data_IF_466961337412
#
_entry.id   IF_466961337412
#
_cell.length_a   1.000
_cell.length_b   1.000
_cell.length_c   1.000
_cell.angle_alpha   90.00
_cell.angle_beta   90.00
_cell.angle_gamma   90.00
#
_symmetry.space_group_name_H-M   'P 1'
#
loop_
_entity.id
_entity.type
_entity.pdbx_description
1 polymer ?
#
# COMPACT_ATOMS: atom_id res chain seq x y z
N UNK A 1 55.78 -26.67 -53.46
CA UNK A 1 56.76 -26.93 -52.57
C UNK A 1 56.23 -26.11 -51.16
N UNK A 2 56.23 -26.66 -49.99
CA UNK A 2 55.72 -26.09 -48.59
C UNK A 2 54.67 -25.15 -48.17
N UNK A 3 53.74 -25.36 -48.15
CA UNK A 3 53.05 -25.31 -46.51
C UNK A 3 53.75 -24.41 -46.03
N UNK A 4 52.61 -23.83 -45.40
CA UNK A 4 52.56 -23.51 -43.96
C UNK A 4 50.99 -23.03 -43.70
N UNK A 5 50.30 -23.81 -42.88
CA UNK A 5 49.03 -23.04 -42.20
C UNK A 5 49.20 -22.06 -41.23
N UNK A 6 48.17 -21.24 -41.13
CA UNK A 6 48.24 -20.12 -39.97
C UNK A 6 47.17 -20.03 -39.38
N UNK A 7 46.63 -20.82 -38.22
CA UNK A 7 45.63 -21.10 -37.42
C UNK A 7 45.39 -19.47 -36.97
N UNK A 8 44.53 -18.73 -37.92
CA UNK A 8 43.98 -17.47 -36.77
C UNK A 8 42.52 -17.63 -35.40
N UNK A 9 42.83 -18.21 -34.79
CA UNK A 9 41.98 -18.06 -33.45
C UNK A 9 41.19 -17.42 -33.28
N UNK A 10 40.58 -16.41 -33.65
CA UNK A 10 39.54 -14.98 -33.78
C UNK A 10 38.90 -15.55 -32.27
N UNK A 11 39.87 -14.64 -31.17
CA UNK A 11 39.46 -14.66 -30.03
C UNK A 11 38.06 -13.68 -29.81
N UNK A 12 36.79 -14.37 -29.78
CA UNK A 12 35.66 -13.46 -29.40
C UNK A 12 35.95 -12.91 -27.62
N UNK A 13 36.47 -11.84 -27.78
CA UNK A 13 36.53 -11.34 -26.82
C UNK A 13 35.94 -9.94 -26.86
N UNK A 14 34.46 -9.67 -26.27
CA UNK A 14 34.35 -7.75 -25.57
C UNK A 14 34.13 -7.13 -26.42
N UNK A 15 32.64 -6.86 -27.03
CA UNK A 15 32.04 -5.28 -26.13
C UNK A 15 30.49 -6.32 -25.65
N UNK A 16 30.32 -7.13 -24.36
CA UNK A 16 29.44 -7.23 -23.10
C UNK A 16 29.42 -5.58 -22.48
N UNK A 17 28.96 -4.69 -23.08
CA UNK A 17 28.63 -3.23 -22.32
C UNK A 17 27.07 -3.81 -21.56
N UNK A 18 27.54 -4.97 -20.51
CA UNK A 18 26.39 -4.52 -19.98
C UNK A 18 26.77 -3.56 -18.43
N UNK A 19 26.26 -2.24 -19.12
CA UNK A 19 26.04 -1.62 -18.07
C UNK A 19 25.95 -2.26 -16.61
N UNK A 20 26.60 -2.33 -16.10
CA UNK A 20 26.80 -2.75 -14.34
C UNK A 20 25.70 -1.86 -14.05
N UNK A 21 24.36 -2.59 -13.56
CA UNK A 21 23.50 -1.44 -13.17
C UNK A 21 24.61 -1.36 -11.63
N UNK A 22 24.89 0.29 -11.71
CA UNK A 22 25.24 1.21 -10.43
C UNK A 22 24.01 1.25 -9.81
N UNK A 23 24.10 1.35 -8.50
CA UNK A 23 23.21 1.69 -7.32
C UNK A 23 22.87 3.19 -7.30
N UNK A 24 22.72 3.96 -8.74
CA UNK A 24 22.10 5.29 -8.96
C UNK A 24 21.55 5.12 -9.89
N UNK A 25 20.14 5.28 -9.50
CA UNK A 25 18.94 6.21 -10.84
C UNK A 25 17.61 6.06 -9.89
N UNK A 26 17.84 5.53 -8.61
CA UNK A 26 16.64 5.32 -8.12
C UNK A 26 16.12 6.44 -6.79
N UNK A 27 17.27 7.29 -6.75
CA UNK A 27 17.57 7.67 -5.15
C UNK A 27 17.03 8.30 -4.72
N UNK A 28 15.54 8.68 -4.49
CA UNK A 28 14.06 8.78 -3.84
C UNK A 28 12.96 8.58 -3.82
N UNK A 29 12.79 7.44 -4.51
CA UNK A 29 11.37 6.73 -4.31
C UNK A 29 10.97 6.03 -3.03
N UNK A 30 9.84 6.33 -2.70
CA UNK A 30 9.47 5.63 -1.71
C UNK A 30 9.18 3.68 -2.52
N UNK A 31 9.59 2.74 -1.36
CA UNK A 31 9.12 1.54 -1.62
C UNK A 31 7.52 1.22 -1.54
N UNK A 32 7.19 0.77 -2.62
CA UNK A 32 5.28 1.05 -3.16
C UNK A 32 5.36 -0.62 -3.32
N UNK A 33 4.39 -1.34 -2.34
CA UNK A 33 3.79 -2.72 -2.17
C UNK A 33 2.08 -2.52 -2.23
N UNK A 34 1.79 -3.27 -2.93
CA UNK A 34 0.73 -3.39 -3.25
C UNK A 34 0.03 -5.17 -2.99
N UNK A 35 -1.23 -5.30 -2.72
CA UNK A 35 -1.72 -6.84 -2.34
C UNK A 35 -2.60 -6.95 -2.33
N UNK A 36 -3.80 -7.13 -3.24
CA UNK A 36 -4.48 -7.71 -3.59
C UNK A 36 -5.44 -9.11 -2.86
N UNK A 37 -6.44 -9.28 -2.66
CA UNK A 37 -7.22 -10.14 -2.73
C UNK A 37 -7.40 -10.85 -4.32
N UNK A 38 -7.12 -12.17 -4.60
CA UNK A 38 -7.20 -12.80 -6.27
C UNK A 38 -8.54 -12.96 -6.20
N UNK A 39 -9.60 -13.18 -5.18
CA UNK A 39 -10.75 -14.20 -5.48
C UNK A 39 -12.29 -12.87 -5.56
N UNK A 40 -11.29 -11.68 -5.89
CA UNK A 40 -12.69 -10.57 -5.32
C UNK A 40 -12.57 -9.77 -6.84
N UNK A 41 -13.79 -9.89 -7.64
CA UNK A 41 -14.24 -8.96 -8.47
C UNK A 41 -14.65 -7.46 -7.98
N UNK A 42 -13.46 -6.61 -8.08
CA UNK A 42 -13.70 -4.97 -7.39
C UNK A 42 -14.63 -4.26 -8.34
N UNK A 43 -15.11 -4.77 -9.19
CA UNK A 43 -16.14 -4.25 -10.41
C UNK A 43 -17.43 -3.56 -9.74
N UNK A 44 -17.81 -4.95 -8.80
CA UNK A 44 -18.99 -5.09 -8.23
C UNK A 44 -19.25 -3.99 -6.89
N UNK A 45 -18.35 -3.60 -6.31
CA UNK A 45 -18.38 -2.28 -5.71
C UNK A 45 -18.72 -0.87 -6.40
N UNK A 46 -19.48 -0.34 -5.49
CA UNK A 46 -19.81 1.20 -6.63
C UNK A 46 -19.51 2.17 -5.39
N UNK A 47 -19.50 2.24 -4.11
CA UNK A 47 -19.22 3.49 -2.95
C UNK A 47 -18.21 2.87 -2.25
N UNK A 48 -17.20 3.78 -1.62
CA UNK A 48 -16.75 4.23 -0.68
C UNK A 48 -16.58 5.49 -0.10
N UNK A 49 -16.05 4.91 1.08
CA UNK A 49 -15.88 5.96 2.43
C UNK A 49 -14.48 5.78 2.88
N UNK A 50 -13.79 6.91 3.07
CA UNK A 50 -12.82 7.26 3.72
C UNK A 50 -12.16 8.04 5.09
N UNK A 51 -12.37 7.22 6.34
CA UNK A 51 -11.82 8.66 7.74
C UNK A 51 -11.64 9.97 7.38
N UNK A 52 -11.77 10.52 7.89
CA UNK A 52 -11.44 12.37 7.83
C UNK A 52 -10.36 12.64 9.11
N UNK A 53 -9.53 11.36 8.84
CA UNK A 53 -8.57 11.37 9.84
C UNK A 53 -7.82 9.85 9.89
N UNK A 54 -6.31 10.00 9.84
CA UNK A 54 -5.32 8.98 10.03
C UNK A 54 -4.89 8.57 10.95
N UNK A 55 -4.60 7.37 11.16
CA UNK A 55 -4.21 6.89 12.29
C UNK A 55 -2.96 6.50 12.81
N UNK A 56 -2.59 6.96 13.85
CA UNK A 56 -0.76 7.35 13.72
C UNK A 56 -0.24 6.32 14.62
N UNK A 57 0.60 5.37 14.52
CA UNK A 57 1.35 4.46 15.35
C UNK A 57 2.36 4.97 15.73
N UNK A 58 2.07 5.81 16.87
CA UNK A 58 3.26 6.31 17.87
C UNK A 58 3.95 5.45 18.94
N UNK A 59 4.32 5.94 20.23
CA UNK A 59 5.31 5.41 21.10
C UNK A 59 3.59 4.80 22.34
N UNK A 60 2.32 5.36 22.23
CA UNK A 60 1.31 4.91 23.06
C UNK A 60 0.14 4.02 22.74
N UNK A 61 0.15 3.35 23.43
CA UNK A 61 -0.79 2.09 23.21
C UNK A 61 -2.24 2.70 22.73
N UNK A 62 -2.93 3.99 23.31
CA UNK A 62 -4.08 4.35 23.01
C UNK A 62 -4.01 4.66 21.25
N UNK A 63 -4.63 5.19 20.73
CA UNK A 63 -5.59 5.07 19.34
C UNK A 63 -5.35 6.67 19.70
N UNK A 64 -4.83 7.03 17.95
CA UNK A 64 -3.90 8.16 18.24
C UNK A 64 -4.45 8.70 16.22
N UNK A 65 -4.95 9.59 16.16
CA UNK A 65 -5.75 10.44 14.74
C UNK A 65 -5.29 11.84 14.22
N UNK A 66 -4.56 11.98 13.62
CA UNK A 66 -4.89 13.09 12.88
C UNK A 66 -5.59 13.54 11.89
N UNK A 67 -5.94 14.80 11.99
CA UNK A 67 -6.78 15.81 11.45
C UNK A 67 -5.57 16.95 10.66
N UNK A 68 -4.40 16.67 10.79
CA UNK A 68 -3.35 17.27 10.05
C UNK A 68 -4.15 17.90 8.52
N UNK A 69 -3.25 19.52 8.21
CA UNK A 69 -3.34 19.87 6.77
C UNK A 69 -2.49 18.38 6.11
N UNK A 70 -1.03 17.92 6.91
CA UNK A 70 -0.95 17.03 5.81
C UNK A 70 -1.60 15.23 5.51
N UNK A 71 -2.14 15.01 7.31
CA UNK A 71 -3.15 14.07 7.24
C UNK A 71 -3.98 13.46 5.73
N UNK A 72 -5.12 14.58 5.97
CA UNK A 72 -5.54 14.81 5.48
C UNK A 72 -5.23 15.26 3.67
N UNK A 73 -4.40 15.90 3.37
CA UNK A 73 -3.62 15.64 2.07
C UNK A 73 -3.51 14.01 1.63
N UNK A 74 -2.85 13.25 2.45
CA UNK A 74 -2.88 12.33 2.16
C UNK A 74 -4.45 11.28 2.00
N UNK A 75 -5.15 11.64 2.80
CA UNK A 75 -6.58 11.12 2.75
C UNK A 75 -7.03 10.91 1.05
N UNK A 76 -6.64 12.55 1.10
CA UNK A 76 -7.31 13.32 -0.49
C UNK A 76 -6.86 12.78 -1.74
N UNK A 77 -5.53 12.42 -1.59
CA UNK A 77 -4.76 11.35 -2.39
C UNK A 77 -5.18 10.03 -2.90
N UNK A 78 -5.65 9.21 -1.76
CA UNK A 78 -6.09 7.89 -1.89
C UNK A 78 -7.94 8.32 -2.38
N UNK A 79 -8.74 9.13 -2.23
CA UNK A 79 -9.97 9.61 -2.16
C UNK A 79 -10.22 9.70 -3.76
N UNK A 80 -8.84 11.15 -4.26
CA UNK A 80 -8.81 11.22 -5.91
C UNK A 80 -8.87 10.19 -6.82
N UNK A 81 -7.62 9.26 -6.28
CA UNK A 81 -7.90 7.93 -7.35
C UNK A 81 -9.00 6.91 -7.22
N UNK A 82 -9.36 7.04 -6.39
CA UNK A 82 -10.64 6.03 -6.11
C UNK A 82 -11.55 6.47 -6.89
N UNK A 83 -11.96 7.95 -7.06
CA UNK A 83 -12.97 8.25 -7.77
C UNK A 83 -12.57 8.57 -9.41
N UNK A 84 -10.72 8.68 -9.30
CA UNK A 84 -10.76 8.29 -11.18
C UNK A 84 -10.86 7.10 -11.20
N UNK A 85 -11.37 5.91 -10.69
CA UNK A 85 -11.17 4.63 -11.10
C UNK A 85 -12.65 4.04 -11.18
N UNK A 86 -13.83 5.32 -11.02
CA UNK A 86 -15.12 4.84 -11.12
C UNK A 86 -16.23 4.76 -9.69
N UNK A 87 -15.15 5.17 -8.66
CA UNK A 87 -15.83 4.94 -7.30
C UNK A 87 -16.48 5.96 -6.89
N UNK A 88 -17.75 6.06 -6.33
CA UNK A 88 -18.59 7.03 -5.60
C UNK A 88 -17.93 7.50 -4.23
N UNK A 89 -17.99 8.60 -4.13
CA UNK A 89 -17.11 8.65 -2.47
C UNK A 89 -18.64 9.17 -1.34
N UNK A 90 -19.03 8.44 -0.43
CA UNK A 90 -20.11 8.32 0.31
C UNK A 90 -19.65 8.47 1.63
N UNK A 91 -19.33 9.71 2.21
CA UNK A 91 -18.94 10.04 3.49
C UNK A 91 -19.61 9.59 4.74
N UNK A 92 -19.11 8.58 5.76
CA UNK A 92 -19.92 8.37 6.71
C UNK A 92 -21.01 7.82 6.08
N UNK A 93 -21.21 7.50 5.19
CA UNK A 93 -22.43 5.98 4.94
C UNK A 93 -22.42 4.53 5.45
N UNK A 94 -23.13 4.64 6.76
CA UNK A 94 -22.94 3.31 6.63
C UNK A 94 -23.04 1.99 5.80
N UNK A 95 -23.83 2.68 4.59
CA UNK A 95 -24.06 1.65 3.56
C UNK A 95 -23.03 1.49 2.24
N UNK A 96 -22.36 2.31 2.72
CA UNK A 96 -20.89 2.46 2.02
C UNK A 96 -20.33 0.81 1.41
N UNK A 97 -19.65 0.47 0.31
CA UNK A 97 -19.60 -0.96 -0.25
C UNK A 97 -18.25 -0.85 -0.30
N UNK A 98 -17.40 -0.09 0.06
CA UNK A 98 -15.82 0.01 0.67
C UNK A 98 -15.48 0.66 1.78
N UNK A 99 -14.53 0.54 2.68
CA UNK A 99 -14.26 1.11 3.44
C UNK A 99 -12.76 1.45 3.17
N UNK A 100 -11.72 2.46 3.38
CA UNK A 100 -10.41 2.41 3.33
C UNK A 100 -9.83 3.41 4.59
N UNK A 101 -8.95 2.29 5.45
CA UNK A 101 -8.14 2.62 6.38
C UNK A 101 -6.70 3.78 6.43
N UNK A 102 -6.71 4.41 7.38
CA UNK A 102 -4.92 5.06 6.58
C UNK A 102 -4.39 4.78 7.86
N UNK A 103 -3.28 4.09 8.17
CA UNK A 103 -2.37 4.58 8.98
C UNK A 103 -0.88 4.50 8.95
N UNK A 104 -0.70 5.68 9.39
CA UNK A 104 1.22 6.68 9.52
C UNK A 104 1.74 5.87 10.79
N UNK A 105 2.98 5.43 10.36
CA UNK A 105 3.57 4.47 11.22
C UNK A 105 5.64 5.46 11.46
N UNK A 106 5.17 6.54 12.25
CA UNK A 106 6.55 7.41 13.41
C UNK A 106 7.70 6.39 13.74
N UNK A 107 6.75 5.16 14.94
CA UNK A 107 7.90 4.07 15.83
C UNK A 107 7.07 2.78 15.37
N UNK A 108 8.66 2.07 15.08
CA UNK A 108 8.07 0.78 14.87
C UNK A 108 8.46 -0.30 15.97
N UNK A 109 9.41 0.51 17.04
CA UNK A 109 10.00 -0.18 18.44
C UNK A 109 9.29 -1.66 18.76
N UNK A 110 8.20 -1.78 18.68
CA UNK A 110 7.04 -2.44 19.18
C UNK A 110 7.23 -4.02 18.20
N UNK A 111 7.59 -3.74 16.84
CA UNK A 111 7.85 -4.86 16.17
C UNK A 111 8.69 -5.53 15.87
N UNK A 112 10.03 -4.77 16.32
CA UNK A 112 11.27 -5.94 16.41
C UNK A 112 10.84 -7.18 16.66
N UNK A 113 9.85 -8.08 17.09
CA UNK A 113 9.84 -9.73 17.43
C UNK A 113 8.36 -9.95 16.74
N UNK A 114 8.10 -9.43 15.64
CA UNK A 114 6.97 -9.56 14.66
C UNK A 114 7.48 -10.03 13.27
N UNK A 115 8.93 -9.54 12.56
CA UNK A 115 9.49 -9.95 11.78
C UNK A 115 9.04 -10.99 11.05
N UNK A 116 7.84 -12.05 11.41
CA UNK A 116 7.53 -13.12 10.69
C UNK A 116 6.32 -13.06 10.39
N UNK A 117 5.42 -12.07 11.10
CA UNK A 117 4.17 -11.72 11.22
C UNK A 117 3.84 -10.92 10.01
N UNK A 118 2.68 -11.90 9.19
CA UNK A 118 2.57 -10.70 7.85
C UNK A 118 1.27 -9.87 8.42
N UNK A 119 0.80 -9.72 9.18
CA UNK A 119 -0.06 -8.12 9.57
C UNK A 119 0.39 -7.59 10.68
N UNK A 120 1.83 -7.52 10.81
CA UNK A 120 2.56 -7.03 12.24
C UNK A 120 1.60 -5.72 13.04
N UNK A 121 1.01 -4.91 12.04
CA UNK A 121 0.48 -3.64 12.22
C UNK A 121 -0.56 -3.54 13.22
N UNK A 122 -1.44 -4.39 13.31
CA UNK A 122 -2.66 -5.13 14.04
C UNK A 122 -2.50 -5.58 15.52
N UNK A 123 -0.82 -5.47 16.10
CA UNK A 123 -0.61 -5.65 16.78
C UNK A 123 -0.87 -4.60 18.20
N UNK A 124 -1.47 -3.18 17.54
CA UNK A 124 -0.79 -2.04 17.75
C UNK A 124 -2.37 -2.30 18.53
N UNK A 125 -2.32 -1.77 19.60
CA UNK A 125 -3.71 -2.18 20.94
C UNK A 125 -4.66 -0.84 20.34
N UNK A 126 -4.46 0.23 20.06
CA UNK A 126 -5.24 1.25 19.33
C UNK A 126 -5.13 0.74 17.79
N UNK A 127 -5.37 -0.06 17.36
CA UNK A 127 -5.09 -0.32 15.58
C UNK A 127 -6.51 -0.02 15.59
N UNK A 128 -7.14 0.03 13.98
CA UNK A 128 -8.48 0.34 13.94
C UNK A 128 -9.38 -1.00 14.33
N UNK A 129 -10.39 -0.43 14.86
CA UNK A 129 -11.59 -1.47 15.28
C UNK A 129 -12.16 -1.95 13.85
N UNK A 130 -12.47 -3.16 13.96
CA UNK A 130 -13.26 -3.51 13.19
C UNK A 130 -14.68 -2.62 13.60
N UNK A 131 -15.23 -2.79 14.34
CA UNK A 131 -16.59 -2.39 15.27
C UNK A 131 -16.45 -0.19 14.69
N UNK A 132 -15.37 -0.10 14.02
CA UNK A 132 -15.63 1.32 13.27
C UNK A 132 -16.45 1.59 11.84
N UNK A 133 -16.36 0.18 11.58
CA UNK A 133 -16.78 0.29 10.48
C UNK A 133 -18.38 -0.38 10.30
N UNK A 134 -18.24 -1.55 11.08
CA UNK A 134 -19.79 -2.43 11.28
C UNK A 134 -19.35 -3.48 12.40
N UNK A 135 -21.04 -4.53 13.12
CA UNK A 135 -20.39 -5.20 13.80
C UNK A 135 -20.07 -6.48 13.22
N UNK A 136 -18.55 -6.50 13.18
CA UNK A 136 -17.25 -7.41 13.02
C UNK A 136 -16.61 -7.84 13.84
N UNK A 137 -16.36 -9.10 14.52
CA UNK A 137 -15.28 -9.23 15.54
C UNK A 137 -13.64 -9.13 15.51
N UNK A 138 -13.12 -9.32 14.02
CA UNK A 138 -12.10 -9.14 13.55
C UNK A 138 -11.51 -8.97 12.28
N UNK A 139 -10.37 -8.89 12.01
CA UNK A 139 -9.74 -8.64 10.54
C UNK A 139 -9.52 -10.06 9.83
N UNK A 140 -10.24 -10.28 8.90
CA UNK A 140 -9.63 -11.65 8.00
C UNK A 140 -8.94 -11.08 6.35
N UNK A 141 -7.50 -11.85 6.20
CA UNK A 141 -7.01 -11.29 5.50
C UNK A 141 -6.86 -12.67 4.25
N UNK A 142 -7.11 -12.69 2.95
CA UNK A 142 -6.89 -13.87 2.39
C UNK A 142 -5.54 -14.09 1.38
N UNK A 143 -4.63 -12.96 1.63
CA UNK A 143 -3.44 -12.79 1.55
C UNK A 143 -2.50 -12.05 2.01
N UNK A 144 -0.93 -12.93 2.19
CA UNK A 144 0.16 -12.80 3.04
C UNK A 144 0.21 -11.88 2.72
N UNK A 145 0.87 -10.71 3.44
CA UNK A 145 1.71 -9.41 3.27
C UNK A 145 3.43 -9.87 3.79
N UNK A 146 4.40 -9.54 2.70
CA UNK A 146 5.63 -9.92 2.84
C UNK A 146 6.32 -8.96 3.43
N UNK A 147 6.26 -7.60 3.33
CA UNK A 147 6.94 -6.47 3.69
C UNK A 147 7.43 -6.38 5.08
N UNK A 148 8.76 -5.20 5.48
CA UNK A 148 8.81 -5.54 6.93
C UNK A 148 8.53 -3.97 7.03
N UNK A 149 8.17 -3.60 8.67
CA UNK A 149 7.77 -2.41 8.61
C UNK A 149 8.96 -1.55 8.95
N UNK A 150 8.66 0.21 8.70
CA UNK A 150 9.69 1.07 8.63
C UNK A 150 9.16 2.36 8.96
N UNK A 151 9.95 2.73 10.11
CA UNK A 151 9.38 4.16 10.23
C UNK A 151 9.20 4.84 8.97
N UNK A 152 8.16 6.14 8.68
CA UNK A 152 7.70 6.86 7.93
C UNK A 152 7.12 6.27 7.10
N UNK A 153 6.13 5.42 6.83
CA UNK A 153 5.92 4.45 6.16
C UNK A 153 4.11 4.84 6.50
N UNK A 154 3.18 4.08 5.62
CA UNK A 154 1.57 5.01 5.49
C UNK A 154 0.96 3.37 4.63
N UNK A 155 0.53 2.84 5.59
CA UNK A 155 -0.43 1.73 5.43
C UNK A 155 -1.91 1.92 5.02
N UNK A 156 -2.29 1.16 3.86
CA UNK A 156 -3.77 1.51 3.61
C UNK A 156 -4.30 0.47 3.54
N UNK A 157 -5.37 0.16 4.09
CA UNK A 157 -6.33 -1.02 4.16
C UNK A 157 -7.23 -0.78 3.37
N UNK A 158 -8.05 -1.84 2.36
CA UNK A 158 -9.22 -1.21 1.75
C UNK A 158 -10.04 -2.44 2.19
N UNK A 159 -11.27 -2.63 3.29
CA UNK A 159 -12.56 -3.56 3.60
C UNK A 159 -13.70 -3.78 2.88
N UNK A 160 -14.17 -4.58 2.39
CA UNK A 160 -14.75 -5.06 2.06
C UNK A 160 -16.70 -4.73 3.34
N UNK A 161 -16.99 -4.01 2.78
CA UNK A 161 -18.28 -3.71 3.68
C UNK A 161 -19.72 -4.47 3.45
N UNK A 162 -19.91 -5.49 2.10
CA UNK A 162 -21.12 -5.70 2.14
C UNK A 162 -20.90 -7.37 2.57
N UNK A 163 -19.74 -7.95 2.98
CA UNK A 163 -19.55 -8.81 4.31
C UNK A 163 -20.37 -9.03 4.93
N UNK A 164 -20.81 -10.21 5.48
CA UNK A 164 -21.73 -10.45 6.38
C UNK A 164 -21.33 -9.82 7.75
N UNK A 165 -21.99 -9.69 8.16
CA UNK A 165 -22.12 -9.28 9.82
C UNK A 165 -22.81 -9.95 11.26
N UNK A 166 -22.29 -9.38 11.85
CA UNK A 166 -22.76 -10.33 13.47
C UNK A 166 -22.01 -11.02 14.05
N UNK A 167 -22.21 -11.81 14.91
CA UNK A 167 -21.18 -12.69 15.88
C UNK A 167 -20.36 -13.37 15.42
N UNK A 168 -18.95 -13.44 15.96
CA UNK A 168 -17.72 -14.29 15.43
C UNK A 168 -17.48 -13.92 13.53
N UNK A 169 -18.54 -12.81 13.04
CA UNK A 169 -17.85 -12.55 11.39
C UNK A 169 -16.61 -11.70 11.49
N UNK A 170 -16.15 -11.82 10.35
CA UNK A 170 -14.39 -11.16 10.16
C UNK A 170 -14.95 -10.03 9.09
N UNK A 171 -14.77 -9.28 9.20
CA UNK A 171 -14.11 -7.94 8.00
C UNK A 171 -13.25 -8.09 7.10
N UNK A 172 -13.42 -8.09 6.26
CA UNK A 172 -12.33 -8.80 4.35
C UNK A 172 -11.33 -7.37 4.67
N UNK A 173 -10.06 -7.86 4.44
CA UNK A 173 -9.63 -7.38 4.05
C UNK A 173 -9.36 -7.23 2.87
N UNK A 174 -9.75 -6.38 1.45
CA UNK A 174 -9.36 -7.24 -0.03
C UNK A 174 -8.59 -6.05 -0.37
N UNK A 175 -7.67 -5.52 -0.18
CA UNK A 175 -6.49 -4.68 -0.92
C UNK A 175 -5.52 -4.12 0.22
N UNK A 176 -4.26 -3.81 0.44
CA UNK A 176 -3.66 -2.98 1.06
C UNK A 176 -2.71 -2.84 0.42
N UNK A 177 -1.94 -1.58 0.82
CA UNK A 177 -1.04 -0.90 0.24
C UNK A 177 0.02 -0.60 1.67
N UNK A 178 1.35 -0.28 0.97
CA UNK A 178 2.38 -0.17 1.95
C UNK A 178 3.50 0.79 1.16
N UNK A 179 3.89 2.03 1.83
CA UNK A 179 4.52 3.18 1.16
C UNK A 179 5.68 3.29 2.20
N UNK A 180 6.57 3.40 2.23
CA UNK A 180 7.98 3.72 3.35
C UNK A 180 8.92 3.59 2.46
N UNK A 181 9.65 4.47 3.16
CA UNK A 181 11.10 4.89 3.11
C UNK A 181 11.93 5.74 3.77
N UNK A 182 13.02 6.32 4.03
CA UNK A 182 13.20 7.71 4.50
C UNK A 182 13.09 8.64 4.58
N UNK A 183 12.98 9.38 5.93
CA UNK A 183 12.28 10.43 6.13
C UNK A 183 13.14 11.68 5.46
N UNK A 184 12.44 12.63 4.94
CA UNK A 184 13.28 13.99 3.95
C UNK A 184 13.64 14.95 5.01
N UNK A 185 13.73 16.19 4.27
CA UNK A 185 14.43 17.28 5.21
C UNK A 185 12.55 18.02 5.52
N UNK A 186 11.97 17.59 5.41
CA UNK A 186 10.54 18.46 6.22
C UNK A 186 9.54 17.24 5.92
N UNK A 187 8.37 17.43 6.74
CA UNK A 187 6.55 16.95 6.38
C UNK A 187 6.43 16.94 5.12
N UNK A 188 6.25 18.48 5.23
CA UNK A 188 5.99 18.46 3.49
C UNK A 188 6.50 17.98 2.22
N UNK A 189 7.82 17.50 2.41
CA UNK A 189 8.62 16.79 1.34
C UNK A 189 8.24 15.40 1.38
N UNK A 190 7.98 14.58 2.18
CA UNK A 190 7.25 13.39 2.77
C UNK A 190 6.05 13.22 2.57
N UNK A 191 5.33 14.08 2.39
CA UNK A 191 3.60 14.63 2.14
C UNK A 191 4.04 14.33 0.67
N UNK A 192 4.72 15.01 -0.40
CA UNK A 192 4.56 15.07 -1.76
C UNK A 192 5.54 13.43 -2.39
N UNK A 193 6.27 12.98 -1.97
CA UNK A 193 6.88 11.49 -2.08
C UNK A 193 5.42 10.53 -1.56
N UNK A 194 5.19 10.77 -0.29
CA UNK A 194 4.15 9.79 -0.29
C UNK A 194 2.87 9.64 -1.29
N UNK A 195 2.17 10.97 -1.60
CA UNK A 195 1.31 11.71 -2.78
C UNK A 195 1.32 10.90 -3.87
N UNK A 196 2.96 11.23 -4.12
CA UNK A 196 3.24 9.99 -5.53
C UNK A 196 3.03 8.89 -5.90
N UNK A 197 3.86 8.35 -4.64
CA UNK A 197 3.91 6.57 -3.99
C UNK A 197 1.97 6.38 -3.98
N UNK A 198 1.47 7.15 -3.48
CA UNK A 198 -0.18 6.68 -3.56
C UNK A 198 -0.94 6.35 -4.68
N UNK A 199 -0.67 7.95 -6.23
CA UNK A 199 -0.86 7.38 -7.43
C UNK A 199 -0.21 6.15 -7.66
N UNK A 200 1.15 6.22 -7.29
CA UNK A 200 2.05 4.59 -8.01
C UNK A 200 1.11 3.02 -7.60
N UNK A 201 0.52 3.15 -6.50
CA UNK A 201 0.30 2.22 -5.53
C UNK A 201 -1.28 1.81 -6.41
N UNK A 202 -2.32 2.97 -6.67
CA UNK A 202 -3.28 2.75 -7.64
C UNK A 202 -2.88 2.56 -9.15
N UNK A 203 -1.86 2.88 -9.60
CA UNK A 203 -1.30 2.41 -11.11
C UNK A 203 -1.01 1.81 -11.17
N UNK A 204 -0.05 0.52 -10.31
CA UNK A 204 0.04 -0.73 -10.33
C UNK A 204 -1.24 -1.44 -9.55
N UNK A 205 -2.49 -0.87 -9.73
CA UNK A 205 -3.10 -2.32 -9.11
C UNK A 205 -4.58 -1.72 -10.37
N UNK A 206 -4.43 -2.50 -11.14
CA UNK A 206 -5.15 -1.90 -12.60
C UNK A 206 -6.80 -2.76 -12.06
N UNK A 207 -6.48 -3.91 -11.60
CA UNK A 207 -7.66 -4.42 -11.41
C UNK A 207 -8.83 -3.94 -10.25
N UNK A 208 -8.31 -2.83 -9.65
CA UNK A 208 -9.35 -2.10 -9.05
C UNK A 208 -10.24 -0.81 -9.81
N UNK A 209 -9.82 -0.73 -11.31
CA UNK A 209 -10.31 -0.09 -12.71
C UNK A 209 -11.87 -0.75 -13.15
N UNK A 210 -12.74 -0.26 -12.38
CA UNK A 210 -13.72 -0.29 -12.37
C UNK A 210 -14.30 0.44 -14.25
N UNK A 211 -13.31 1.50 -14.95
CA UNK A 211 -13.49 1.89 -15.96
C UNK A 211 -13.04 0.46 -16.93
N UNK A 212 -13.34 -0.16 -17.26
CA UNK A 212 -13.07 -0.74 -18.45
C UNK A 212 -12.71 -0.23 -19.70
N UNK A 213 -11.31 -0.06 -20.00
CA UNK A 213 -11.13 0.72 -21.67
C UNK A 213 -12.17 0.67 -22.75
N UNK A 214 -12.76 1.44 -22.35
CA UNK A 214 -13.40 1.87 -23.95
C UNK A 214 -12.51 2.01 -25.31
N UNK A 215 -11.97 0.83 -25.88
CA UNK A 215 -10.59 1.04 -27.11
C UNK A 215 -10.77 -0.37 -28.06
#
# INVERSE_FOLDING_TARGET
MKKIIFISALALLAVACHKEPYPQDSDNEYLVYTAPDKDIDFTKFTTFDIPDSLLIIGQGEKPQYSQSDNALALIQAFRTNMEKLGYIYTPSNPDADLGIQLTYMIKTERYVQYYNDPYWWLDYPGYWSPGYWGDWYGYYYPYRVTYTFSTNALVADMVDLTAEQGSGKSLEIIWTSYIGGPAGPSASYDVKRMTSSINQAFAQSPYLNKTTDQK
#
